data_IF_297008088235
#
_entry.id   IF_297008088235
#
_cell.length_a   1.000
_cell.length_b   1.000
_cell.length_c   1.000
_cell.angle_alpha   90.00
_cell.angle_beta   90.00
_cell.angle_gamma   90.00
#
_symmetry.space_group_name_H-M   'P 1'
#
loop_
_entity.id
_entity.type
_entity.pdbx_description
1 polymer ?
#
# COMPACT_ATOMS: atom_id res chain seq x y z
N UNK A 1 -1.80 43.21 74.53
CA UNK A 1 -1.66 43.27 72.81
C UNK A 1 -0.76 42.60 72.47
N UNK A 2 -1.15 41.71 71.61
CA UNK A 2 -0.95 40.51 70.87
C UNK A 2 -1.04 40.85 69.28
N UNK A 3 -0.06 40.66 68.55
CA UNK A 3 -0.14 40.77 67.21
C UNK A 3 0.69 39.57 66.95
N UNK A 4 -0.59 39.08 65.72
CA UNK A 4 -0.47 38.28 65.04
C UNK A 4 -0.04 38.24 63.98
N UNK A 5 0.81 37.50 63.29
CA UNK A 5 1.71 37.92 62.04
C UNK A 5 1.22 36.87 61.02
N UNK A 6 0.66 37.05 60.23
CA UNK A 6 -0.41 36.00 59.28
C UNK A 6 1.22 36.02 58.10
N UNK A 7 1.53 34.72 57.90
CA UNK A 7 2.46 33.99 57.14
C UNK A 7 1.55 33.64 55.45
N UNK A 8 1.36 34.06 54.43
CA UNK A 8 0.70 33.95 53.01
C UNK A 8 1.72 33.10 52.36
N UNK A 9 1.43 31.57 52.66
CA UNK A 9 2.48 31.09 51.33
C UNK A 9 1.52 31.29 50.20
N UNK A 10 2.71 31.58 49.31
CA UNK A 10 2.52 31.46 47.71
C UNK A 10 2.63 30.08 47.03
N UNK A 11 1.97 29.75 47.08
CA UNK A 11 1.97 28.22 45.88
C UNK A 11 2.53 28.72 44.24
N UNK A 12 3.14 28.24 44.20
CA UNK A 12 4.14 28.63 42.70
C UNK A 12 3.31 27.35 41.73
N UNK A 13 2.68 27.56 41.10
CA UNK A 13 2.43 26.13 40.04
C UNK A 13 3.20 26.76 38.75
N UNK A 14 4.14 25.38 38.84
CA UNK A 14 4.94 25.06 38.11
C UNK A 14 4.26 24.61 36.42
N UNK A 15 4.09 25.40 35.39
CA UNK A 15 3.07 24.65 34.38
C UNK A 15 4.33 23.89 33.49
N UNK A 16 4.50 22.20 33.66
CA UNK A 16 5.56 21.75 32.93
C UNK A 16 5.22 21.43 31.46
N UNK A 17 5.76 22.23 30.41
CA UNK A 17 5.68 22.46 29.26
C UNK A 17 6.49 20.84 28.59
N UNK A 18 5.45 19.76 28.45
CA UNK A 18 5.93 18.72 27.58
C UNK A 18 6.06 19.15 26.31
N UNK A 19 7.53 19.76 25.70
CA UNK A 19 8.01 19.84 24.36
C UNK A 19 7.96 18.55 23.61
N UNK A 20 6.82 17.98 23.21
CA UNK A 20 7.01 17.06 22.33
C UNK A 20 8.01 16.98 20.95
N UNK A 21 8.67 16.55 20.99
CA UNK A 21 9.93 16.54 20.07
C UNK A 21 9.78 15.46 19.42
N UNK A 22 9.20 16.13 18.16
CA UNK A 22 9.45 15.66 16.86
C UNK A 22 10.36 15.26 16.15
N UNK A 23 10.91 14.07 16.34
CA UNK A 23 12.12 13.66 15.42
C UNK A 23 11.66 12.93 14.41
N UNK A 24 11.85 14.31 13.57
CA UNK A 24 11.87 14.53 11.97
C UNK A 24 12.58 13.10 11.53
N UNK A 25 12.05 12.21 10.74
CA UNK A 25 13.08 10.85 10.28
C UNK A 25 14.06 11.85 9.24
N UNK A 26 15.25 11.10 8.61
CA UNK A 26 16.35 11.05 7.58
C UNK A 26 15.48 11.88 6.66
N UNK A 27 15.73 13.00 6.09
CA UNK A 27 15.57 13.61 5.16
C UNK A 27 15.70 12.36 3.65
N UNK A 28 14.20 12.27 2.80
CA UNK A 28 13.94 11.71 1.85
C UNK A 28 15.19 11.00 0.95
N UNK A 29 16.32 11.73 0.79
CA UNK A 29 17.70 11.86 -0.30
C UNK A 29 18.31 10.75 0.33
N UNK A 30 18.15 10.62 1.77
CA UNK A 30 19.42 9.70 2.43
C UNK A 30 18.98 8.06 2.41
N UNK A 31 17.17 8.20 1.94
CA UNK A 31 16.55 6.41 1.85
C UNK A 31 17.38 5.81 0.59
N UNK A 32 17.24 6.49 -0.53
CA UNK A 32 17.37 5.66 -1.70
C UNK A 32 19.16 5.75 -2.30
N UNK A 33 19.40 5.10 -2.98
CA UNK A 33 21.14 4.83 -3.40
C UNK A 33 20.66 4.70 -4.98
N UNK A 34 20.97 5.90 -5.60
CA UNK A 34 21.19 6.16 -7.34
C UNK A 34 22.29 5.80 -8.06
N UNK A 35 22.15 5.23 -9.04
CA UNK A 35 22.90 4.55 -10.12
C UNK A 35 22.57 5.28 -11.11
N UNK A 36 22.81 4.61 -12.59
CA UNK A 36 22.45 4.58 -14.08
C UNK A 36 21.58 3.34 -13.74
N UNK A 37 20.55 3.54 -14.78
CA UNK A 37 19.24 2.77 -15.05
C UNK A 37 20.09 1.29 -15.87
N UNK A 38 19.70 0.22 -15.91
CA UNK A 38 19.83 -1.04 -16.70
C UNK A 38 18.93 -1.08 -17.37
N UNK A 39 19.04 -2.73 -18.12
CA UNK A 39 18.32 -3.21 -18.72
C UNK A 39 16.63 -3.51 -18.02
N UNK A 40 16.88 -3.92 -17.02
CA UNK A 40 15.75 -4.50 -15.49
C UNK A 40 15.37 -3.34 -14.63
N UNK A 41 16.16 -2.56 -14.79
CA UNK A 41 15.31 -1.40 -13.72
C UNK A 41 15.66 -0.32 -13.29
N UNK A 42 15.47 0.95 -13.28
CA UNK A 42 15.51 2.61 -13.26
C UNK A 42 16.57 2.85 -12.85
N UNK A 43 17.56 2.65 -12.16
CA UNK A 43 19.05 2.64 -11.55
C UNK A 43 18.18 3.42 -9.97
N UNK A 44 17.55 3.29 -9.58
CA UNK A 44 17.21 3.17 -7.93
C UNK A 44 17.15 2.21 -7.11
N UNK A 45 17.43 2.35 -5.64
CA UNK A 45 17.46 1.00 -5.00
C UNK A 45 16.88 1.55 -3.69
N UNK A 46 16.05 1.01 -2.69
CA UNK A 46 15.49 1.39 -1.72
C UNK A 46 15.89 -0.10 -1.24
N UNK A 47 16.54 0.01 -0.04
CA UNK A 47 16.80 -0.94 1.38
C UNK A 47 17.29 -1.92 0.86
N UNK A 48 18.04 -1.86 -0.10
CA UNK A 48 19.35 -2.82 -0.93
C UNK A 48 18.59 -3.80 -2.72
N UNK A 49 17.15 -3.44 -2.53
CA UNK A 49 16.66 -3.43 -3.61
C UNK A 49 16.34 -2.82 -4.97
N UNK A 50 16.77 -3.14 -6.16
CA UNK A 50 16.55 -2.24 -7.09
C UNK A 50 15.31 -2.35 -7.23
N UNK A 51 14.76 -0.87 -7.85
CA UNK A 51 13.25 -0.70 -8.48
C UNK A 51 13.04 -1.01 -10.06
N UNK A 52 12.09 -1.93 -10.24
CA UNK A 52 11.56 -2.34 -11.86
C UNK A 52 11.37 -1.40 -12.42
N UNK A 53 11.97 -0.95 -13.78
CA UNK A 53 10.34 -0.14 -14.66
C UNK A 53 8.78 -0.34 -14.36
N UNK A 54 8.08 0.41 -14.51
CA UNK A 54 6.67 0.26 -13.96
C UNK A 54 6.27 0.53 -15.65
N UNK A 55 4.92 -0.79 -15.42
CA UNK A 55 4.27 -1.25 -17.11
C UNK A 55 3.36 -0.44 -17.28
N UNK A 56 3.67 0.24 -18.69
CA UNK A 56 2.91 1.08 -18.85
C UNK A 56 2.13 0.78 -19.41
N UNK A 57 0.65 1.75 -20.00
CA UNK A 57 -0.85 0.81 -19.86
C UNK A 57 -0.90 0.45 -21.05
N UNK A 58 0.39 0.37 -22.20
CA UNK A 58 0.02 -0.48 -23.24
C UNK A 58 0.02 -1.95 -23.07
N UNK A 59 0.93 -2.55 -21.40
CA UNK A 59 0.44 -3.74 -21.06
C UNK A 59 -0.38 -4.21 -20.88
N UNK A 60 -1.55 -3.15 -21.23
CA UNK A 60 -3.75 -3.69 -20.02
C UNK A 60 -3.69 -4.58 -20.91
N UNK A 61 -3.56 -5.21 -21.63
CA UNK A 61 -3.92 -6.72 -22.41
C UNK A 61 -3.39 -7.52 -22.26
N UNK A 62 -1.98 -7.30 -21.44
CA UNK A 62 -1.38 -8.66 -20.57
C UNK A 62 -2.11 -8.31 -19.33
N UNK A 63 -2.78 -7.83 -18.76
CA UNK A 63 -3.46 -8.05 -17.39
C UNK A 63 -4.85 -8.46 -17.75
N UNK A 64 -5.09 -8.77 -19.18
CA UNK A 64 -6.58 -9.35 -18.86
C UNK A 64 -6.68 -10.58 -19.76
N UNK A 65 -5.00 -11.04 -19.92
CA UNK A 65 -4.53 -12.19 -20.28
C UNK A 65 -5.74 -13.47 -19.84
N UNK A 66 -6.21 -14.32 -20.55
CA UNK A 66 -7.47 -15.23 -20.34
C UNK A 66 -6.39 -16.34 -19.56
N UNK A 67 -5.04 -16.31 -19.48
CA UNK A 67 -4.26 -17.82 -18.91
C UNK A 67 -4.73 -16.99 -16.94
N UNK A 68 -4.45 -15.57 -17.04
CA UNK A 68 -4.17 -15.31 -15.62
C UNK A 68 -5.31 -15.80 -14.96
N UNK A 69 -6.39 -16.34 -14.89
CA UNK A 69 -7.07 -16.51 -13.56
C UNK A 69 -6.58 -17.96 -12.81
N UNK A 70 -5.97 -18.80 -14.53
CA UNK A 70 -4.98 -20.38 -13.78
C UNK A 70 -3.84 -20.38 -13.59
N UNK A 71 -3.06 -19.19 -14.03
CA UNK A 71 -1.64 -19.29 -13.66
C UNK A 71 -1.41 -18.57 -12.28
N UNK A 72 -2.88 -17.91 -11.76
CA UNK A 72 -2.41 -16.97 -11.27
C UNK A 72 -3.41 -17.35 -9.92
N UNK A 73 -4.50 -17.91 -9.79
CA UNK A 73 -5.41 -18.29 -8.82
C UNK A 73 -6.03 -17.43 -8.67
N UNK A 74 -6.22 -16.53 -9.26
CA UNK A 74 -6.95 -14.88 -8.78
C UNK A 74 -8.12 -15.17 -8.22
N UNK A 75 -9.13 -16.43 -8.34
CA UNK A 75 -9.79 -16.33 -7.45
C UNK A 75 -9.45 -17.19 -6.38
N UNK A 76 -8.54 -17.72 -5.61
CA UNK A 76 -8.36 -17.51 -4.86
C UNK A 76 -6.99 -16.38 -3.87
N UNK A 77 -6.82 -15.75 -4.37
CA UNK A 77 -6.57 -14.61 -4.08
C UNK A 77 -7.40 -13.62 -3.61
N UNK A 78 -8.70 -13.41 -4.17
CA UNK A 78 -9.49 -12.48 -4.26
C UNK A 78 -10.38 -13.01 -2.89
N UNK A 79 -10.82 -14.28 -2.86
CA UNK A 79 -10.99 -15.06 -1.36
C UNK A 79 -10.55 -15.04 -0.62
N UNK A 80 -9.30 -15.03 -0.41
CA UNK A 80 -7.82 -14.77 0.70
C UNK A 80 -8.29 -13.52 1.35
N UNK A 81 -8.51 -12.06 0.74
CA UNK A 81 -8.53 -10.76 1.25
C UNK A 81 -9.75 -10.35 2.18
N UNK A 82 -8.69 -10.26 3.10
CA UNK A 82 -9.69 -10.00 4.97
C UNK A 82 -10.94 -8.92 4.38
N UNK A 83 -11.88 -9.27 3.95
CA UNK A 83 -12.38 -8.31 3.00
C UNK A 83 -13.79 -8.52 4.32
N UNK A 84 -14.66 -6.74 5.08
CA UNK A 84 -16.05 -7.14 5.06
C UNK A 84 -17.17 -6.46 4.59
N UNK A 85 -18.47 -6.88 4.32
CA UNK A 85 -19.31 -6.05 3.63
C UNK A 85 -19.08 -4.32 3.21
N UNK A 86 -18.86 -3.76 4.23
CA UNK A 86 -18.63 -2.35 4.41
C UNK A 86 -17.40 -1.38 3.96
N UNK A 87 -16.19 -2.17 4.08
CA UNK A 87 -14.74 -1.60 4.06
C UNK A 87 -14.92 -0.88 3.08
N UNK A 88 -14.55 0.44 2.76
CA UNK A 88 -13.61 0.99 2.42
C UNK A 88 -12.37 0.57 1.73
N UNK A 89 -11.48 -0.09 0.47
CA UNK A 89 -10.83 -0.79 -0.09
C UNK A 89 -10.51 -0.20 -0.90
N UNK A 90 -8.85 0.29 -1.21
CA UNK A 90 -8.32 0.52 -1.90
C UNK A 90 -7.17 -0.42 -2.53
N UNK A 91 -7.62 -0.25 -3.96
CA UNK A 91 -6.98 -1.27 -4.60
C UNK A 91 -5.24 -0.28 -5.76
N UNK A 92 -4.42 -0.39 -5.34
CA UNK A 92 -3.28 0.15 -5.57
C UNK A 92 -2.56 -0.29 -6.68
N UNK A 93 -2.41 0.69 -7.83
CA UNK A 93 -1.63 0.09 -9.36
C UNK A 93 -3.37 -0.83 -9.65
N UNK A 94 -4.16 -0.44 -9.86
CA UNK A 94 -5.10 -1.00 -10.16
C UNK A 94 -5.00 -1.56 -11.55
N UNK A 95 -5.14 -0.82 -12.54
CA UNK A 95 -4.28 -0.88 -13.85
C UNK A 95 -5.21 -0.79 -14.44
N UNK A 96 -6.24 -1.75 -15.18
CA UNK A 96 -7.55 -2.28 -16.00
C UNK A 96 -8.80 -2.51 -15.11
N UNK A 97 -8.45 -2.48 -13.55
CA UNK A 97 -9.32 -2.69 -12.38
C UNK A 97 -9.96 -4.05 -12.30
N UNK A 98 -8.89 -5.24 -12.96
CA UNK A 98 -9.11 -6.19 -12.80
C UNK A 98 -9.40 -7.34 -11.79
N UNK A 99 -9.14 -6.47 -10.63
CA UNK A 99 -9.16 -7.28 -9.46
C UNK A 99 -10.32 -6.09 -8.56
N UNK A 100 -10.19 -4.77 -8.69
CA UNK A 100 -11.31 -3.56 -8.68
C UNK A 100 -12.57 -4.16 -8.71
N UNK A 101 -13.33 -4.63 -9.84
CA UNK A 101 -14.58 -5.47 -9.87
C UNK A 101 -14.93 -6.59 -9.18
N UNK A 102 -14.33 -7.45 -9.16
CA UNK A 102 -14.58 -8.60 -8.47
C UNK A 102 -14.65 -8.11 -6.80
N UNK A 103 -13.61 -7.22 -6.08
CA UNK A 103 -13.59 -7.53 -4.91
C UNK A 103 -14.71 -6.16 -4.85
N UNK A 104 -15.51 -5.06 -5.40
CA UNK A 104 -16.17 -4.48 -5.21
C UNK A 104 -17.39 -5.26 -4.85
N UNK A 105 -17.81 -6.63 -5.38
CA UNK A 105 -18.97 -7.62 -5.00
C UNK A 105 -18.79 -7.94 -3.76
N UNK A 106 -17.39 -8.13 -3.34
CA UNK A 106 -17.34 -8.47 -2.13
C UNK A 106 -17.53 -7.93 -0.83
N UNK A 107 -17.32 -5.96 -1.65
CA UNK A 107 -17.84 -4.65 -0.40
C UNK A 107 -19.15 -4.36 -0.75
N UNK A 108 -20.40 -4.79 -0.87
CA UNK A 108 -21.71 -4.80 -1.52
C UNK A 108 -22.07 -3.21 -0.51
N UNK A 109 -21.61 -2.58 0.62
CA UNK A 109 -22.13 -2.00 1.43
C UNK A 109 -21.14 -0.95 1.69
N UNK A 110 -19.48 -0.88 0.66
CA UNK A 110 -18.51 -0.13 1.26
C UNK A 110 -18.45 0.19 -0.43
N UNK A 111 -17.25 0.31 -0.68
CA UNK A 111 -16.42 0.78 -1.81
C UNK A 111 -15.03 0.24 -2.48
N UNK A 112 -14.91 0.38 -3.39
CA UNK A 112 -13.08 0.44 -3.59
C UNK A 112 -12.70 1.78 -4.45
N UNK A 113 -11.64 1.82 -4.16
CA UNK A 113 -10.98 3.25 -4.62
C UNK A 113 -9.80 2.51 -5.40
N UNK A 114 -10.23 2.64 -6.89
CA UNK A 114 -9.16 2.35 -7.92
C UNK A 114 -8.02 2.77 -8.04
N UNK A 115 -7.08 3.18 -7.35
CA UNK A 115 -5.85 4.14 -7.61
C UNK A 115 -4.61 3.48 -8.52
N UNK A 116 -4.26 4.37 -9.45
CA UNK A 116 -3.57 4.25 -10.82
C UNK A 116 -3.04 5.42 -11.05
N UNK A 117 -1.94 5.17 -11.34
CA UNK A 117 -0.91 6.67 -11.58
C UNK A 117 -1.31 7.10 -12.93
N UNK A 118 -2.04 5.85 -14.06
CA UNK A 118 -1.15 6.41 -15.48
C UNK A 118 -2.97 6.18 -15.76
N UNK A 119 -3.21 7.68 -16.12
CA UNK A 119 -4.64 8.18 -16.32
C UNK A 119 -5.54 7.13 -17.39
N UNK A 120 -4.67 6.56 -18.46
CA UNK A 120 -5.02 6.17 -19.29
C UNK A 120 -6.08 4.53 -19.14
N UNK A 121 -5.13 4.31 -17.48
CA UNK A 121 -5.55 3.05 -16.80
C UNK A 121 -6.83 3.54 -16.11
N UNK A 122 -7.07 4.67 -15.77
CA UNK A 122 -8.16 5.12 -15.05
C UNK A 122 -9.45 5.35 -16.36
N UNK A 123 -8.86 5.11 -17.27
CA UNK A 123 -10.27 5.82 -18.32
C UNK A 123 -10.79 4.45 -18.99
N UNK A 124 -9.75 3.12 -18.80
CA UNK A 124 -10.75 1.77 -19.06
C UNK A 124 -11.19 1.63 -17.85
N UNK A 125 -11.15 1.84 -16.73
CA UNK A 125 -11.85 1.64 -15.51
C UNK A 125 -13.03 2.31 -15.42
N UNK A 126 -13.23 3.66 -15.71
CA UNK A 126 -14.10 4.53 -15.78
C UNK A 126 -15.11 4.05 -17.24
N UNK A 127 -14.79 3.41 -18.31
CA UNK A 127 -15.39 2.86 -19.39
C UNK A 127 -15.92 1.16 -18.92
N UNK A 128 -15.64 0.16 -18.15
CA UNK A 128 -16.02 -0.71 -17.65
C UNK A 128 -17.31 -0.66 -16.78
N UNK A 129 -17.08 0.45 -15.78
CA UNK A 129 -17.82 1.37 -14.85
C UNK A 129 -19.31 1.35 -15.51
N UNK A 130 -19.24 2.09 -16.61
CA UNK A 130 -20.06 2.94 -17.70
C UNK A 130 -20.86 1.18 -18.42
N UNK A 131 -20.01 0.84 -18.72
CA UNK A 131 -20.87 -0.80 -19.54
C UNK A 131 -21.40 -1.92 -18.01
N UNK A 132 -20.72 -1.76 -17.28
CA UNK A 132 -21.25 -3.28 -16.37
C UNK A 132 -22.31 -2.49 -15.03
N UNK A 133 -22.75 -1.35 -15.27
CA UNK A 133 -23.62 -0.15 -14.33
C UNK A 133 -22.92 -0.46 -12.31
N UNK A 134 -21.37 -0.74 -12.71
CA UNK A 134 -20.98 -1.30 -10.74
C UNK A 134 -21.27 0.74 -10.57
N UNK A 135 -21.46 0.89 -9.40
CA UNK A 135 -21.51 2.07 -8.27
C UNK A 135 -20.70 1.82 -7.50
N UNK A 136 -20.07 1.02 -6.92
CA UNK A 136 -18.86 0.74 -6.18
C UNK A 136 -17.88 1.10 -5.91
N UNK A 137 -17.27 1.16 -7.47
CA UNK A 137 -15.85 1.29 -8.07
C UNK A 137 -15.73 2.44 -8.35
N UNK A 138 -14.78 3.14 -7.73
CA UNK A 138 -14.15 4.95 -7.72
C UNK A 138 -13.08 4.98 -8.30
N UNK A 139 -12.06 5.50 -9.74
CA UNK A 139 -11.13 5.40 -10.23
C UNK A 139 -10.51 6.72 -9.41
N UNK A 140 -9.18 6.36 -9.02
CA UNK A 140 -8.59 8.08 -8.23
C UNK A 140 -7.30 8.03 -9.02
N UNK A 141 -6.82 9.18 -9.22
CA UNK A 141 -5.62 9.30 -9.82
C UNK A 141 -4.25 9.55 -8.48
N UNK A 142 -3.93 8.11 -8.85
CA UNK A 142 -2.20 8.57 -7.12
C UNK A 142 -1.27 9.20 -7.99
N UNK A 143 -0.07 9.48 -7.36
CA UNK A 143 1.07 10.15 -7.62
C UNK A 143 1.94 8.90 -7.23
N UNK A 144 2.91 8.97 -7.91
CA UNK A 144 4.00 8.44 -8.06
C UNK A 144 4.97 8.48 -6.10
N UNK A 145 4.46 9.47 -5.19
CA UNK A 145 4.92 9.37 -4.31
C UNK A 145 3.89 9.73 -3.43
N UNK A 146 2.70 9.21 -3.43
CA UNK A 146 1.30 9.76 -2.54
C UNK A 146 0.32 8.83 -3.06
N UNK A 147 -0.51 7.90 -2.45
CA UNK A 147 -1.80 7.49 -2.81
C UNK A 147 -3.05 8.18 -3.24
N UNK A 148 -2.91 9.45 -2.84
CA UNK A 148 -3.66 10.58 -3.24
C UNK A 148 -5.00 9.79 -2.39
N UNK A 149 -5.12 9.64 -1.07
CA UNK A 149 -5.97 8.96 -0.49
C UNK A 149 -5.75 10.22 1.12
N UNK A 150 -7.30 10.02 1.84
CA UNK A 150 -6.99 10.62 3.20
C UNK A 150 -7.19 10.24 4.02
N UNK A 151 -6.40 10.48 5.24
CA UNK A 151 -5.88 9.85 6.21
C UNK A 151 -6.92 9.28 7.22
N UNK A 152 -6.65 7.90 7.60
CA UNK A 152 -8.04 6.97 8.42
C UNK A 152 -9.40 6.83 7.52
N UNK A 153 -8.81 6.65 6.23
CA UNK A 153 -10.27 6.28 5.32
C UNK A 153 -10.47 5.50 4.61
N UNK A 154 -9.82 4.61 4.51
CA UNK A 154 -9.73 3.04 4.21
C UNK A 154 -9.32 1.64 5.37
N UNK A 155 -9.79 0.73 5.24
CA UNK A 155 -10.31 -0.38 5.98
C UNK A 155 -8.88 -1.78 5.50
N UNK A 156 -8.91 -1.37 4.02
CA UNK A 156 -7.56 -2.14 3.60
C UNK A 156 -7.34 -1.45 2.54
N UNK A 157 -6.04 -1.90 1.95
CA UNK A 157 -5.22 -1.46 0.69
C UNK A 157 -4.50 -2.85 0.49
N UNK A 158 -4.84 -3.51 -0.92
CA UNK A 158 -3.84 -4.09 -1.71
C UNK A 158 -2.89 -3.81 -2.91
N UNK A 159 -2.02 -4.07 -3.07
CA UNK A 159 -1.16 -4.14 -3.96
C UNK A 159 -0.89 -5.56 -4.66
N UNK A 160 -1.17 -5.95 -5.90
CA UNK A 160 -1.06 -7.18 -6.76
C UNK A 160 0.05 -6.85 -8.34
N UNK A 161 1.26 -7.40 -7.87
CA UNK A 161 2.42 -7.50 -8.73
C UNK A 161 2.75 -6.23 -9.22
N UNK A 162 2.31 -4.69 -8.38
CA UNK A 162 3.13 -3.53 -8.85
C UNK A 162 3.82 -2.69 -7.74
N UNK A 163 3.76 -3.40 -6.06
CA UNK A 163 4.71 -2.78 -5.50
C UNK A 163 6.51 -2.96 -5.72
N UNK A 164 6.95 -3.58 -6.25
CA UNK A 164 8.38 -4.10 -6.64
C UNK A 164 8.55 -2.81 -7.67
N UNK A 165 7.27 -2.29 -8.38
CA UNK A 165 7.71 -0.83 -9.94
C UNK A 165 7.43 0.65 -8.82
N UNK A 166 7.52 0.72 -7.51
CA UNK A 166 6.86 2.04 -7.25
C UNK A 166 8.67 2.60 -7.07
N UNK A 167 8.71 3.80 -7.65
CA UNK A 167 9.81 4.33 -7.72
C UNK A 167 9.96 5.27 -6.63
N UNK A 168 8.61 5.38 -5.75
CA UNK A 168 9.04 6.37 -3.90
C UNK A 168 8.42 5.34 -3.02
N UNK A 169 8.44 4.02 -2.99
CA UNK A 169 8.22 2.92 -1.93
C UNK A 169 7.87 3.49 -0.79
N UNK A 170 8.93 4.44 -0.35
CA UNK A 170 8.79 4.55 1.39
C UNK A 170 7.49 5.82 1.24
N UNK A 171 7.36 6.50 0.59
CA UNK A 171 7.12 8.03 0.67
C UNK A 171 5.18 7.40 0.39
N UNK A 172 5.05 6.30 -0.78
CA UNK A 172 4.20 5.92 -0.87
C UNK A 172 3.50 4.76 0.24
N UNK A 173 4.68 4.32 0.49
CA UNK A 173 4.06 3.34 1.60
C UNK A 173 3.56 4.03 2.86
N UNK A 174 4.45 5.44 3.16
CA UNK A 174 3.47 6.43 4.32
C UNK A 174 2.31 6.98 3.92
N UNK A 175 2.16 7.17 3.33
CA UNK A 175 0.69 7.73 2.54
C UNK A 175 -0.30 6.65 2.52
N UNK A 176 0.18 5.18 2.34
CA UNK A 176 -0.61 4.21 2.72
C UNK A 176 -0.92 3.90 4.37
N UNK A 177 -0.23 3.69 5.02
CA UNK A 177 0.30 3.95 6.57
C UNK A 177 -0.94 5.03 6.74
N UNK A 178 -0.50 6.14 6.41
CA UNK A 178 -1.59 7.30 6.96
C UNK A 178 -2.93 7.10 6.84
N UNK A 179 -3.45 6.89 5.39
CA UNK A 179 -4.60 6.47 4.78
C UNK A 179 -5.29 5.48 5.39
N UNK A 180 -5.08 4.35 5.75
CA UNK A 180 -5.19 3.10 6.47
C UNK A 180 -5.88 3.76 8.25
N UNK A 181 -6.95 3.19 8.38
CA UNK A 181 -7.45 3.21 9.74
C UNK A 181 -6.71 2.63 11.00
N UNK A 182 -6.56 2.64 11.87
CA UNK A 182 -6.23 2.03 13.00
C UNK A 182 -6.54 0.34 13.20
N UNK A 183 -5.69 -0.16 12.87
CA UNK A 183 -6.03 -1.68 12.84
C UNK A 183 -6.59 -2.22 11.54
N UNK A 184 -6.47 -0.92 10.78
CA UNK A 184 -6.55 -1.51 8.99
C UNK A 184 -5.30 -2.36 8.92
N UNK A 185 -5.29 -2.54 7.51
CA UNK A 185 -4.49 -4.09 6.61
C UNK A 185 -4.13 -3.44 5.34
N UNK A 186 -2.88 -3.60 4.74
CA UNK A 186 -1.87 -3.40 3.70
C UNK A 186 -1.52 -4.91 3.40
N UNK A 187 -2.26 -5.25 2.26
CA UNK A 187 -1.63 -6.86 1.72
C UNK A 187 -1.20 -6.27 0.47
N UNK A 188 0.08 -7.12 0.40
CA UNK A 188 0.92 -7.43 -0.54
C UNK A 188 1.07 -8.91 -1.03
N UNK A 189 0.65 -8.35 -2.49
CA UNK A 189 0.62 -10.01 -3.68
C UNK A 189 1.58 -9.63 -4.23
N UNK A 190 2.59 -10.64 -4.36
CA UNK A 190 4.06 -10.58 -5.27
C UNK A 190 4.43 -11.85 -5.57
N UNK A 191 5.03 -12.24 -6.89
CA UNK A 191 5.38 -13.25 -7.21
C UNK A 191 6.73 -13.01 -6.44
N UNK A 192 6.96 -14.57 -5.90
CA UNK A 192 7.93 -15.14 -4.98
C UNK A 192 9.19 -14.76 -5.88
N UNK A 193 10.06 -14.02 -5.14
CA UNK A 193 11.97 -13.70 -5.36
C UNK A 193 12.46 -15.32 -4.61
N UNK A 194 12.10 -15.56 -3.85
CA UNK A 194 12.68 -16.63 -3.45
C UNK A 194 12.77 -18.03 -4.42
N UNK A 195 11.78 -17.98 -5.11
CA UNK A 195 11.53 -19.26 -6.17
C UNK A 195 11.98 -18.86 -7.96
N UNK A 196 13.46 -19.75 -8.00
CA UNK A 196 13.70 -19.70 -9.63
C UNK A 196 12.98 -19.69 -10.22
N UNK A 197 11.64 -21.52 -10.50
CA UNK A 197 11.06 -21.57 -10.79
C UNK A 197 10.01 -20.76 -11.62
N UNK A 198 9.82 -19.50 -10.95
CA UNK A 198 8.58 -18.66 -11.11
C UNK A 198 9.06 -18.06 -12.50
N UNK A 199 8.09 -18.05 -13.78
CA UNK A 199 8.77 -17.62 -14.72
C UNK A 199 8.50 -16.38 -14.87
N UNK A 200 8.73 -14.99 -13.98
CA UNK A 200 8.87 -13.60 -14.02
C UNK A 200 10.34 -13.34 -13.66
N UNK A 201 10.83 -12.11 -14.58
CA UNK A 201 12.05 -11.29 -14.68
C UNK A 201 12.28 -11.06 -13.19
N UNK A 202 13.39 -11.05 -12.65
CA UNK A 202 13.92 -11.23 -11.64
C UNK A 202 13.67 -9.76 -10.76
N UNK A 203 13.07 -8.90 -11.77
CA UNK A 203 13.53 -7.54 -10.58
C UNK A 203 11.56 -7.30 -10.53
N UNK A 204 10.68 -8.05 -10.86
CA UNK A 204 9.82 -7.97 -11.23
C UNK A 204 8.58 -9.73 -10.25
N UNK A 205 9.81 -10.06 -9.21
CA UNK A 205 9.55 -10.82 -8.29
C UNK A 205 10.38 -9.75 -6.93
N UNK A 206 9.30 -10.80 -5.78
CA UNK A 206 9.99 -10.18 -4.56
C UNK A 206 9.76 -10.83 -3.56
N UNK A 207 10.97 -10.81 -1.92
CA UNK A 207 10.68 -11.86 -1.27
C UNK A 207 10.08 -11.06 -0.26
N UNK A 208 9.18 -12.61 0.40
CA UNK A 208 8.78 -11.78 1.64
C UNK A 208 9.79 -11.42 2.56
N UNK A 209 10.88 -11.54 2.63
CA UNK A 209 11.95 -11.08 4.04
C UNK A 209 11.70 -9.60 3.23
N UNK A 210 12.21 -9.38 2.42
CA UNK A 210 12.32 -7.93 1.41
C UNK A 210 10.99 -7.08 2.10
N UNK A 211 9.84 -7.71 1.65
CA UNK A 211 8.74 -7.04 1.90
C UNK A 211 8.81 -6.72 3.38
N UNK A 212 8.42 -7.45 4.33
CA UNK A 212 8.42 -7.63 5.48
C UNK A 212 9.62 -6.17 6.13
N UNK A 213 11.14 -6.43 5.33
CA UNK A 213 11.73 -5.50 6.14
C UNK A 213 10.86 -3.44 5.72
N UNK A 214 10.64 -3.98 4.31
CA UNK A 214 10.36 -2.71 4.12
C UNK A 214 9.41 -2.08 4.37
N UNK A 215 7.81 -2.70 4.87
CA UNK A 215 6.78 -2.62 5.80
C UNK A 215 7.36 -1.94 7.35
N UNK A 216 7.79 -2.85 7.87
CA UNK A 216 8.06 -2.98 9.34
C UNK A 216 8.65 -1.53 9.22
N UNK A 217 9.69 -1.20 8.32
CA UNK A 217 10.25 0.01 8.52
C UNK A 217 9.16 1.08 8.18
N UNK A 218 8.08 1.21 8.02
CA UNK A 218 6.84 2.13 7.67
C UNK A 218 6.15 1.80 8.89
N UNK A 219 6.27 1.43 10.06
CA UNK A 219 5.34 1.21 11.49
C UNK A 219 4.53 -0.07 11.32
N UNK A 220 4.26 -0.31 9.99
CA UNK A 220 3.39 -1.64 10.10
C UNK A 220 4.14 -2.87 10.82
N UNK A 221 2.81 -3.96 11.49
CA UNK A 221 3.12 -5.20 12.04
C UNK A 221 2.89 -6.53 10.61
N UNK A 222 3.71 -7.42 11.28
CA UNK A 222 3.53 -8.78 10.13
C UNK A 222 4.79 -8.83 9.95
N UNK A 223 4.40 -9.48 8.95
CA UNK A 223 3.27 -10.01 8.02
C UNK A 223 2.59 -11.37 8.38
N UNK A 224 1.69 -11.49 8.06
CA UNK A 224 0.72 -12.65 8.61
C UNK A 224 1.18 -13.09 6.79
N UNK A 225 1.43 -14.61 6.60
CA UNK A 225 1.76 -14.58 5.33
C UNK A 225 0.74 -16.08 4.73
N UNK A 226 0.38 -16.15 3.88
CA UNK A 226 -0.85 -17.17 3.11
C UNK A 226 -0.06 -17.58 1.82
N UNK A 227 0.43 -19.06 1.67
CA UNK A 227 1.08 -19.28 0.93
C UNK A 227 0.29 -20.33 0.10
N UNK A 228 -1.17 -19.93 -0.62
CA UNK A 228 -2.26 -20.16 -1.32
C UNK A 228 -2.01 -20.41 -2.66
N UNK A 229 -1.09 -19.40 -3.13
CA UNK A 229 -1.45 -19.10 -4.83
C UNK A 229 -0.19 -20.16 -5.46
N UNK A 230 -0.32 -20.24 -6.60
CA UNK A 230 1.12 -21.26 -7.41
C UNK A 230 2.30 -20.45 -7.58
N UNK A 231 2.55 -19.34 -7.95
CA UNK A 231 3.05 -18.47 -8.38
C UNK A 231 3.87 -17.10 -7.44
N UNK A 232 3.17 -16.58 -6.26
CA UNK A 232 2.77 -15.41 -5.22
C UNK A 232 2.60 -15.47 -3.82
N UNK A 233 3.08 -15.24 -3.16
CA UNK A 233 2.78 -15.25 -1.67
C UNK A 233 1.79 -14.12 -1.87
N UNK A 234 0.86 -14.03 -0.92
CA UNK A 234 0.21 -12.79 0.12
C UNK A 234 1.02 -12.41 1.61
N UNK A 235 1.31 -11.35 1.59
CA UNK A 235 1.22 -11.10 2.66
C UNK A 235 0.43 -10.38 3.13
N UNK A 236 0.54 -10.12 4.57
CA UNK A 236 -0.98 -9.03 4.95
C UNK A 236 -0.36 -8.75 6.43
N UNK A 237 -0.05 -7.53 6.29
CA UNK A 237 0.24 -5.88 7.11
C UNK A 237 -0.62 -5.21 7.87
N UNK A 238 -0.56 -5.40 8.95
CA UNK A 238 -1.52 -4.52 10.04
C UNK A 238 -0.79 -3.24 10.64
N UNK A 239 -1.98 -1.92 10.65
CA UNK A 239 -1.27 -1.01 10.83
C UNK A 239 -1.63 -0.91 12.30
N UNK A 240 -0.70 -0.62 13.33
CA UNK A 240 -0.88 -1.10 15.02
C UNK A 240 -2.26 -0.31 15.03
N UNK A 241 -3.02 -0.50 16.31
CA UNK A 241 -4.28 0.30 16.74
C UNK A 241 -3.33 0.75 17.66
N UNK A 242 -4.16 2.06 18.44
CA UNK A 242 -3.90 3.42 19.19
C UNK A 242 -3.87 2.25 20.88
#
# INVERSE_FOLDING_TARGET
MNITLQVRARLGLILLVISSICVAGPPAETQYRITAPDREGIGKFYMGRQISYVMGHQGASWLERGSRRVEERTDLLIASLPLEADFVVADIGAGTGYFSFPVATRVPQGRVLAVDIQPEMLEIISSRIAQSGTTNVEPLLGGVQSPNLAINSIDLAFIVDAYHEFSHPFEMGQGLFEALKPGGQLVLIEYRGEDASVPIKRLHKMTAQQAGKEMRALGFTGPDMLDVLPQQHILIFTKPGE
#
